data_IF_010279580851
#
_entry.id   IF_010279580851
#
_cell.length_a   1.000
_cell.length_b   1.000
_cell.length_c   1.000
_cell.angle_alpha   90.00
_cell.angle_beta   90.00
_cell.angle_gamma   90.00
#
_symmetry.space_group_name_H-M   'P 1'
#
loop_
_entity.id
_entity.type
_entity.pdbx_description
1 polymer ?
#
# COMPACT_ATOMS: atom_id res chain seq x y z
N UNK A 1 0.23 21.06 -15.37
CA UNK A 1 -0.12 19.53 -15.86
C UNK A 1 -0.85 19.08 -14.29
N UNK A 2 -2.02 18.84 -13.73
CA UNK A 2 -2.63 18.09 -12.70
C UNK A 2 -1.94 17.00 -12.27
N UNK A 3 -0.60 15.96 -12.38
CA UNK A 3 -0.83 15.05 -11.93
C UNK A 3 -1.42 14.19 -10.15
N UNK A 4 -2.95 13.98 -10.67
CA UNK A 4 -3.53 13.67 -9.22
C UNK A 4 -3.50 12.56 -9.36
N UNK A 5 -2.99 11.72 -8.26
CA UNK A 5 -2.71 10.38 -8.42
C UNK A 5 -4.08 9.82 -7.04
N UNK A 6 -5.12 8.75 -7.60
CA UNK A 6 -6.02 8.47 -6.88
C UNK A 6 -6.04 7.46 -5.80
N UNK A 7 -5.69 8.59 -4.39
CA UNK A 7 -5.90 8.52 -3.16
C UNK A 7 -7.04 8.33 -2.64
N UNK A 8 -6.97 7.28 -1.93
CA UNK A 8 -8.63 7.31 -1.22
C UNK A 8 -8.55 7.21 0.27
N UNK A 9 -8.87 8.09 0.87
CA UNK A 9 -8.77 8.33 2.27
C UNK A 9 -10.18 7.84 2.81
N UNK A 10 -9.71 6.95 3.98
CA UNK A 10 -11.45 6.54 5.00
C UNK A 10 -10.52 6.68 6.31
N UNK A 11 -11.70 7.15 7.50
CA UNK A 11 -11.92 7.06 8.75
C UNK A 11 -12.59 6.12 9.08
N UNK A 12 -11.94 5.49 10.29
CA UNK A 12 -12.94 4.47 10.43
C UNK A 12 -12.98 5.14 12.21
N UNK A 13 -14.13 4.62 12.47
CA UNK A 13 -14.56 5.17 14.16
C UNK A 13 -14.73 3.79 15.00
N UNK A 14 -13.78 3.52 15.75
CA UNK A 14 -14.27 2.34 16.97
C UNK A 14 -15.10 2.81 18.02
N UNK A 15 -15.72 1.37 18.55
CA UNK A 15 -17.14 1.66 19.48
C UNK A 15 -15.98 2.56 20.83
N UNK A 16 -14.53 1.94 21.26
CA UNK A 16 -13.94 1.59 22.14
C UNK A 16 -12.81 2.81 22.52
N UNK A 17 -12.16 3.50 21.46
CA UNK A 17 -11.27 4.46 21.35
C UNK A 17 -11.90 5.72 19.87
N UNK A 18 -11.88 6.97 20.47
CA UNK A 18 -12.03 7.88 19.66
C UNK A 18 -10.44 8.07 19.02
N UNK A 19 -9.98 7.36 17.93
CA UNK A 19 -8.52 7.59 17.18
C UNK A 19 -9.10 7.39 15.53
N UNK A 20 -9.41 8.69 15.19
CA UNK A 20 -9.73 8.59 13.59
C UNK A 20 -8.29 7.70 12.79
N UNK A 21 -8.47 6.55 12.47
CA UNK A 21 -7.54 5.65 11.57
C UNK A 21 -7.85 6.83 10.53
N UNK A 22 -6.81 7.07 10.15
CA UNK A 22 -6.93 7.67 8.36
C UNK A 22 -6.17 6.86 7.80
N UNK A 23 -6.85 5.75 6.79
CA UNK A 23 -6.47 4.66 5.45
C UNK A 23 -6.39 5.12 4.45
N UNK A 24 -4.91 4.71 4.20
CA UNK A 24 -4.85 4.87 2.56
C UNK A 24 -4.72 4.45 1.88
N UNK A 25 -5.50 4.30 0.62
CA UNK A 25 -5.17 3.16 -0.25
C UNK A 25 -4.96 3.72 -1.73
N UNK A 26 -3.92 3.08 -2.28
CA UNK A 26 -3.58 3.24 -3.76
C UNK A 26 -2.93 2.34 -4.15
N UNK A 27 -3.25 2.11 -6.03
CA UNK A 27 -2.63 0.97 -6.29
C UNK A 27 -1.14 1.18 -6.87
N UNK A 28 -0.79 -0.26 -6.81
CA UNK A 28 0.54 0.26 -6.94
C UNK A 28 0.98 -1.26 -8.14
N UNK A 29 1.99 -1.21 -8.73
CA UNK A 29 2.39 -1.74 -10.05
C UNK A 29 3.65 -2.57 -9.41
N UNK A 30 4.17 -3.94 -9.33
CA UNK A 30 4.89 -4.63 -8.86
C UNK A 30 5.99 -4.92 -9.80
N UNK A 31 5.35 -5.98 -10.91
CA UNK A 31 5.78 -6.36 -11.72
C UNK A 31 7.27 -7.06 -12.02
N UNK A 32 7.79 -6.80 -10.81
CA UNK A 32 9.04 -7.78 -11.38
C UNK A 32 9.59 -7.83 -9.37
N UNK A 33 10.19 -9.00 -9.26
CA UNK A 33 10.33 -9.92 -8.54
C UNK A 33 11.74 -8.71 -7.83
N UNK A 34 12.66 -8.03 -8.41
CA UNK A 34 13.68 -6.75 -7.66
C UNK A 34 12.82 -5.62 -7.53
N UNK A 35 11.50 -5.67 -7.44
CA UNK A 35 10.23 -4.29 -7.30
C UNK A 35 9.58 -4.92 -6.24
N UNK A 36 9.43 -6.26 -6.08
CA UNK A 36 8.75 -6.70 -4.80
C UNK A 36 9.44 -6.74 -3.39
N UNK A 37 11.20 -7.18 -3.90
CA UNK A 37 11.98 -6.96 -2.49
C UNK A 37 12.15 -5.14 -2.10
N UNK A 38 12.68 -4.62 -3.20
CA UNK A 38 12.10 -2.98 -2.98
C UNK A 38 11.20 -2.67 -2.11
N UNK A 39 9.62 -2.61 -2.48
CA UNK A 39 8.59 -2.35 -1.53
C UNK A 39 8.58 -2.96 -0.28
N UNK A 40 8.94 -4.65 -0.15
CA UNK A 40 8.28 -4.90 1.14
C UNK A 40 10.15 -4.23 1.76
N UNK A 41 10.58 -3.95 1.46
CA UNK A 41 12.08 -3.70 2.26
C UNK A 41 11.69 -1.93 2.54
N UNK A 42 11.34 -1.24 2.22
CA UNK A 42 10.47 0.48 1.95
C UNK A 42 9.42 0.03 3.39
N UNK A 43 8.25 -0.45 2.78
CA UNK A 43 7.64 -0.95 3.65
C UNK A 43 7.66 -1.60 5.37
N UNK A 44 8.80 -2.11 5.27
CA UNK A 44 9.56 -2.78 6.39
C UNK A 44 10.45 -2.11 7.49
N UNK A 45 10.91 -0.68 7.14
CA UNK A 45 11.37 0.46 7.65
C UNK A 45 10.20 1.32 8.30
N UNK A 46 9.10 1.24 7.79
CA UNK A 46 7.96 1.83 8.46
C UNK A 46 7.50 0.74 9.61
N UNK A 47 6.43 1.66 10.63
CA UNK A 47 5.99 0.88 11.81
C UNK A 47 4.41 0.47 11.50
N UNK A 48 4.32 1.17 10.66
CA UNK A 48 2.56 1.28 10.00
C UNK A 48 2.30 -0.58 9.55
N UNK A 49 1.19 -0.44 9.37
CA UNK A 49 0.65 -2.15 9.12
C UNK A 49 -0.08 -1.86 7.51
N UNK A 50 0.54 -2.63 6.73
CA UNK A 50 0.20 -2.47 4.79
C UNK A 50 0.05 -3.81 5.00
N UNK A 51 -1.63 -3.50 3.93
CA UNK A 51 -1.82 -5.06 3.47
C UNK A 51 -1.92 -4.38 1.72
N UNK A 52 -1.44 -5.46 0.81
CA UNK A 52 -1.54 -5.92 -0.86
C UNK A 52 -2.56 -6.99 -0.83
N UNK A 53 -3.74 -6.35 -1.41
CA UNK A 53 -4.72 -6.53 -1.73
C UNK A 53 -5.01 -7.12 -3.15
N UNK A 54 -6.09 -8.24 -3.85
CA UNK A 54 -6.41 -8.35 -5.02
C UNK A 54 -7.49 -9.26 -4.77
N UNK A 55 -8.77 -8.80 -5.29
CA UNK A 55 -9.77 -9.95 -4.75
C UNK A 55 -10.40 -10.12 -3.35
N UNK A 56 -10.40 -10.76 -3.51
CA UNK A 56 -10.17 -11.43 -2.25
C UNK A 56 -8.90 -11.66 -1.09
N UNK A 57 -7.58 -11.90 -2.27
CA UNK A 57 -6.57 -12.34 -1.50
C UNK A 57 -6.12 -11.01 -1.05
N UNK A 58 -5.70 -11.38 0.48
CA UNK A 58 -4.85 -10.14 1.24
C UNK A 58 -3.52 -10.50 1.78
N UNK A 59 -2.70 -10.12 1.70
CA UNK A 59 -0.85 -10.77 1.89
C UNK A 59 -0.86 -8.97 2.45
N UNK A 60 0.28 -9.55 4.30
CA UNK A 60 1.04 -8.29 4.47
C UNK A 60 2.16 -7.88 3.64
N UNK A 61 2.36 -6.67 2.96
CA UNK A 61 3.44 -6.18 2.30
C UNK A 61 4.46 -5.95 2.80
N UNK A 62 4.58 -6.23 3.62
CA UNK A 62 6.39 -6.67 4.77
C UNK A 62 6.57 -8.15 4.22
N UNK A 63 6.00 -8.97 3.83
CA UNK A 63 5.93 -10.50 3.53
C UNK A 63 6.97 -10.55 2.20
N UNK A 64 7.82 -10.09 2.01
CA UNK A 64 8.47 -10.78 -0.09
C UNK A 64 8.17 -11.89 0.21
N UNK A 65 7.38 -13.43 1.03
CA UNK A 65 6.92 -14.55 0.47
C UNK A 65 5.85 -14.16 0.05
N UNK A 66 4.77 -13.51 0.95
CA UNK A 66 3.66 -13.53 0.77
C UNK A 66 3.25 -13.00 -0.99
N UNK A 67 4.05 -11.28 -1.05
CA UNK A 67 4.00 -10.67 -2.21
C UNK A 67 4.46 -11.76 -2.95
N UNK A 68 5.41 -12.47 -3.24
CA UNK A 68 5.52 -13.31 -4.37
C UNK A 68 4.96 -14.30 -4.77
N UNK A 69 3.79 -14.50 -3.51
CA UNK A 69 2.51 -15.24 -4.07
C UNK A 69 1.33 -14.67 -4.90
N UNK A 70 1.17 -13.71 -4.79
CA UNK A 70 0.39 -12.55 -5.83
C UNK A 70 0.25 -12.91 -7.13
N UNK A 71 -0.27 -12.63 -7.94
CA UNK A 71 -0.77 -12.24 -9.15
C UNK A 71 -0.18 -10.59 -9.21
N UNK A 72 1.45 -10.29 -9.87
CA UNK A 72 2.13 -9.01 -9.63
C UNK A 72 1.86 -8.97 -11.08
N UNK A 73 1.33 -8.87 -12.40
CA UNK A 73 1.16 -9.09 -13.55
C UNK A 73 -0.25 -7.89 -13.30
N UNK A 74 -0.40 -7.37 -12.75
CA UNK A 74 -1.66 -6.59 -12.47
C UNK A 74 -1.45 -5.46 -11.22
N UNK A 75 -2.16 -4.66 -11.36
CA UNK A 75 -2.02 -3.35 -10.01
C UNK A 75 -2.46 -4.29 -8.90
N UNK A 76 -1.93 -3.92 -7.61
CA UNK A 76 -2.80 -4.32 -6.52
C UNK A 76 -3.01 -3.08 -5.67
N UNK A 77 -3.90 -3.41 -4.56
CA UNK A 77 -4.17 -1.88 -3.89
C UNK A 77 -3.35 -2.38 -2.59
N UNK A 78 -2.61 -1.36 -2.51
CA UNK A 78 -2.21 -1.29 -1.05
C UNK A 78 -2.76 -0.51 0.27
N UNK A 79 -3.20 -0.73 0.96
CA UNK A 79 -4.21 0.13 2.08
C UNK A 79 -2.79 0.11 3.36
N UNK A 80 -2.21 1.38 3.71
CA UNK A 80 -1.60 1.68 4.92
C UNK A 80 -2.13 2.31 5.82
N UNK A 81 -2.18 1.80 6.75
CA UNK A 81 -2.56 1.80 8.24
C UNK A 81 -1.08 2.30 9.25
N UNK A 82 -0.97 3.81 8.57
CA UNK A 82 -0.25 4.94 9.28
C UNK A 82 -0.12 6.35 8.67
N UNK A 83 -0.18 6.94 10.29
CA UNK A 83 -0.25 8.49 10.20
C UNK A 83 0.34 9.40 9.10
N UNK A 84 1.60 8.88 8.77
CA UNK A 84 2.88 9.43 8.40
C UNK A 84 2.42 9.60 6.79
N UNK A 85 2.73 10.42 5.97
CA UNK A 85 2.63 10.38 4.55
C UNK A 85 4.37 10.38 4.14
N UNK A 86 5.65 10.13 4.65
CA UNK A 86 6.90 9.58 4.30
C UNK A 86 6.63 8.54 3.58
N UNK A 87 5.88 7.68 3.79
CA UNK A 87 5.97 6.19 2.95
C UNK A 87 5.16 6.31 1.86
N UNK A 88 4.64 7.36 1.19
CA UNK A 88 3.88 7.87 0.25
C UNK A 88 4.85 8.55 -1.22
N UNK A 89 5.73 8.80 -0.49
CA UNK A 89 6.95 9.35 -1.27
C UNK A 89 8.09 8.29 -1.83
N UNK A 90 8.43 7.83 -0.41
CA UNK A 90 9.02 6.65 -0.96
C UNK A 90 8.40 5.54 -2.15
N UNK A 91 7.58 5.06 -2.00
CA UNK A 91 6.91 4.25 -2.75
C UNK A 91 6.27 5.05 -4.17
N UNK A 92 6.45 6.06 -4.79
CA UNK A 92 5.69 6.90 -5.63
C UNK A 92 6.39 5.77 -6.84
N UNK A 93 7.10 5.63 -7.05
CA UNK A 93 7.83 4.93 -8.46
C UNK A 93 6.66 3.54 -8.42
N UNK A 94 6.02 2.92 -7.39
CA UNK A 94 5.42 2.03 -7.65
C UNK A 94 3.78 2.33 -7.76
N UNK A 95 3.53 3.33 -7.27
CA UNK A 95 1.93 3.96 -7.89
C UNK A 95 2.00 4.13 -9.51
N UNK A 96 0.68 3.85 -9.36
CA UNK A 96 -0.07 3.87 -10.60
C UNK A 96 -0.82 5.35 -10.71
N UNK A 97 -0.61 5.94 -12.00
CA UNK A 97 -1.58 7.03 -12.15
C UNK A 97 -2.68 6.88 -12.39
N UNK A 98 -3.85 7.06 -11.51
CA UNK A 98 -4.99 7.23 -12.09
C UNK A 98 -4.98 8.01 -13.42
N UNK A 99 -5.93 7.33 -14.07
CA UNK A 99 -6.74 7.63 -15.50
C UNK A 99 -7.56 9.23 -15.11
#
# INVERSE_FOLDING_TARGET
>A
MNNRWKIVEYYIYTRTKQEDFVLKQVEVLIDAPEKAKKLCHILSGHKGAFDLAKGRYIVDGKSIIGVCTMDLSTPLTLTIHEEDDTVMEEIREFVVKGR
#
